data_IF_523445449458
#
_entry.id   IF_523445449458
#
_cell.length_a   1.000
_cell.length_b   1.000
_cell.length_c   1.000
_cell.angle_alpha   90.00
_cell.angle_beta   90.00
_cell.angle_gamma   90.00
#
_symmetry.space_group_name_H-M   'P 1'
#
loop_
_entity.id
_entity.type
_entity.pdbx_description
1 polymer ?
#
# COMPACT_ATOMS: atom_id res chain seq x y z
N UNK A 1 -14.73 4.54 -45.30
CA UNK A 1 -14.00 3.19 -45.73
C UNK A 1 -14.91 1.80 -44.63
N UNK A 2 -15.67 1.46 -44.95
CA UNK A 2 -16.54 0.01 -44.71
C UNK A 2 -15.45 -1.03 -45.08
N UNK A 3 -14.59 -1.53 -43.68
CA UNK A 3 -14.39 -3.27 -43.85
C UNK A 3 -15.14 -4.20 -43.97
N UNK A 4 -15.06 -5.39 -44.34
CA UNK A 4 -16.15 -6.20 -44.03
C UNK A 4 -15.30 -7.95 -44.76
N UNK A 5 -15.40 -8.84 -43.57
CA UNK A 5 -14.98 -9.91 -43.54
C UNK A 5 -16.22 -11.25 -42.82
N UNK A 6 -16.28 -11.95 -43.54
CA UNK A 6 -17.39 -13.36 -43.16
C UNK A 6 -16.55 -14.33 -42.51
N UNK A 7 -16.95 -14.64 -41.46
CA UNK A 7 -16.47 -15.93 -40.62
C UNK A 7 -16.97 -16.91 -39.98
N UNK A 8 -17.34 -18.39 -40.15
CA UNK A 8 -18.02 -19.41 -39.93
C UNK A 8 -19.72 -18.71 -40.09
N UNK A 9 -20.11 -18.09 -41.21
CA UNK A 9 -20.91 -17.52 -41.76
C UNK A 9 -21.92 -15.93 -41.74
N UNK A 10 -20.89 -15.47 -40.31
CA UNK A 10 -21.46 -14.76 -39.66
C UNK A 10 -20.36 -12.98 -40.39
N UNK A 11 -21.33 -12.06 -41.30
CA UNK A 11 -20.52 -10.80 -41.32
C UNK A 11 -20.11 -9.98 -40.53
N UNK A 12 -18.57 -9.35 -40.23
CA UNK A 12 -17.89 -8.21 -39.58
C UNK A 12 -17.72 -7.08 -40.65
N UNK A 13 -18.88 -6.35 -40.33
CA UNK A 13 -18.47 -4.97 -40.48
C UNK A 13 -17.42 -3.93 -39.55
N UNK A 14 -16.55 -3.19 -40.22
CA UNK A 14 -15.68 -2.02 -39.80
C UNK A 14 -15.83 -1.16 -40.41
N UNK A 15 -16.94 -0.42 -39.48
CA UNK A 15 -16.63 0.86 -40.47
C UNK A 15 -15.67 2.34 -39.59
N UNK A 16 -14.33 2.25 -40.64
CA UNK A 16 -13.11 2.74 -40.75
C UNK A 16 -13.56 4.70 -40.13
N UNK A 17 -14.60 5.15 -40.35
CA UNK A 17 -15.28 6.22 -40.46
C UNK A 17 -15.80 6.96 -39.16
N UNK A 18 -17.01 6.03 -39.49
CA UNK A 18 -17.66 6.16 -37.67
C UNK A 18 -16.96 5.76 -36.65
N UNK A 19 -16.08 4.84 -36.70
CA UNK A 19 -15.47 3.76 -35.74
C UNK A 19 -16.22 3.05 -34.81
N UNK A 20 -17.06 2.06 -35.62
CA UNK A 20 -18.21 1.66 -35.32
C UNK A 20 -18.24 -0.14 -35.93
N UNK A 21 -18.15 -0.94 -34.63
CA UNK A 21 -18.46 -2.00 -35.53
C UNK A 21 -19.46 -3.20 -35.43
N UNK A 22 -19.95 -3.62 -36.56
CA UNK A 22 -21.07 -4.76 -36.55
C UNK A 22 -20.99 -6.36 -36.90
N UNK A 23 -21.63 -6.98 -36.13
CA UNK A 23 -21.53 -8.22 -36.46
C UNK A 23 -22.84 -8.74 -36.96
N UNK A 24 -23.42 -9.55 -37.80
CA UNK A 24 -24.27 -9.41 -38.23
C UNK A 24 -25.39 -8.89 -38.27
N UNK A 25 -24.77 -7.33 -38.80
CA UNK A 25 -25.84 -6.39 -38.80
C UNK A 25 -26.05 -5.68 -37.82
N UNK A 26 -25.66 -5.80 -36.10
CA UNK A 26 -26.04 -5.67 -35.19
C UNK A 26 -24.68 -5.12 -34.54
N UNK A 27 -25.19 -3.64 -33.71
CA UNK A 27 -23.61 -3.39 -33.49
C UNK A 27 -22.93 -3.61 -32.18
N UNK A 28 -21.74 -3.82 -32.72
CA UNK A 28 -20.68 -4.98 -31.26
C UNK A 28 -19.77 -4.04 -31.34
N UNK A 29 -18.73 -4.67 -29.94
CA UNK A 29 -17.80 -3.45 -29.93
C UNK A 29 -16.88 -5.07 -29.32
N UNK A 30 -15.78 -4.77 -29.61
CA UNK A 30 -13.74 -5.92 -29.24
C UNK A 30 -13.43 -5.57 -27.64
N UNK A 31 -13.86 -6.84 -26.61
CA UNK A 31 -13.25 -6.43 -25.41
C UNK A 31 -12.33 -7.45 -25.33
N UNK A 32 -11.52 -7.18 -24.40
CA UNK A 32 -10.19 -7.99 -23.80
C UNK A 32 -10.91 -9.32 -22.94
N UNK A 33 -11.07 -10.03 -22.84
CA UNK A 33 -11.22 -10.99 -21.64
C UNK A 33 -10.86 -11.25 -20.15
N UNK A 34 -9.74 -11.63 -20.42
CA UNK A 34 -8.75 -11.39 -19.45
C UNK A 34 -8.10 -10.57 -18.75
N UNK A 35 -8.33 -8.96 -19.54
CA UNK A 35 -8.02 -7.62 -18.88
C UNK A 35 -8.99 -6.95 -18.70
N UNK A 36 -10.22 -6.51 -19.41
CA UNK A 36 -10.88 -5.60 -18.99
C UNK A 36 -12.36 -6.19 -18.85
N UNK A 37 -12.80 -7.05 -19.68
CA UNK A 37 -14.20 -8.25 -18.78
C UNK A 37 -14.11 -8.84 -17.52
N UNK A 38 -12.93 -9.21 -17.74
CA UNK A 38 -12.10 -9.64 -16.15
C UNK A 38 -12.29 -8.93 -14.96
N UNK A 39 -11.86 -7.64 -15.23
CA UNK A 39 -12.24 -6.37 -14.28
C UNK A 39 -13.19 -6.21 -14.33
N UNK A 40 -14.34 -5.65 -14.44
CA UNK A 40 -15.71 -5.56 -15.02
C UNK A 40 -16.57 -6.55 -14.40
N UNK A 41 -16.37 -7.66 -14.36
CA UNK A 41 -16.91 -9.01 -13.50
C UNK A 41 -16.27 -8.90 -12.10
N UNK A 42 -15.27 -9.17 -11.81
CA UNK A 42 -14.60 -8.85 -10.92
C UNK A 42 -14.75 -7.66 -10.25
N UNK A 43 -15.02 -6.68 -10.85
CA UNK A 43 -15.72 -5.46 -9.68
C UNK A 43 -17.41 -5.74 -9.32
N UNK A 44 -17.90 -6.23 -10.22
CA UNK A 44 -19.59 -6.83 -9.75
C UNK A 44 -19.77 -7.69 -9.10
N UNK A 45 -18.76 -8.53 -9.03
CA UNK A 45 -19.04 -9.88 -7.77
C UNK A 45 -18.04 -9.01 -6.50
N UNK A 46 -17.09 -8.38 -6.70
CA UNK A 46 -17.10 -7.67 -5.08
C UNK A 46 -18.14 -6.63 -4.19
N UNK A 47 -19.18 -6.48 -5.21
CA UNK A 47 -20.30 -5.49 -4.99
C UNK A 47 -21.26 -6.71 -4.50
N UNK A 48 -21.66 -7.33 -5.09
CA UNK A 48 -22.87 -8.05 -5.13
C UNK A 48 -22.43 -9.43 -4.27
N UNK A 49 -21.31 -9.83 -4.43
CA UNK A 49 -21.40 -11.69 -4.32
C UNK A 49 -21.25 -12.50 -5.36
N UNK A 50 -20.77 -13.43 -5.16
CA UNK A 50 -20.92 -15.07 -6.37
C UNK A 50 -22.79 -15.63 -6.71
N UNK A 51 -23.64 -15.58 -5.58
CA UNK A 51 -24.78 -16.21 -5.89
C UNK A 51 -25.48 -14.91 -6.71
N UNK A 52 -25.13 -13.53 -6.19
CA UNK A 52 -26.27 -12.52 -7.01
C UNK A 52 -25.70 -12.23 -8.49
N UNK A 53 -23.85 -12.10 -8.63
CA UNK A 53 -23.39 -11.67 -9.75
C UNK A 53 -24.22 -13.49 -10.67
N UNK A 54 -24.32 -14.53 -9.99
CA UNK A 54 -24.71 -15.75 -10.78
C UNK A 54 -26.04 -15.43 -11.40
N UNK A 55 -26.85 -15.17 -10.74
CA UNK A 55 -28.46 -14.95 -11.13
C UNK A 55 -28.41 -13.53 -11.80
N UNK A 56 -27.71 -12.77 -11.95
CA UNK A 56 -27.68 -11.46 -13.08
C UNK A 56 -27.08 -11.96 -13.99
N UNK A 57 -26.23 -12.80 -14.12
CA UNK A 57 -25.39 -13.22 -15.07
C UNK A 57 -26.21 -14.29 -16.08
N UNK A 58 -27.23 -15.19 -15.32
CA UNK A 58 -28.22 -16.27 -15.62
C UNK A 58 -29.48 -15.24 -16.45
N UNK A 59 -29.82 -14.25 -16.08
CA UNK A 59 -31.00 -13.39 -16.46
C UNK A 59 -30.67 -12.83 -17.13
N UNK A 60 -29.60 -12.40 -17.74
CA UNK A 60 -29.22 -11.90 -19.06
C UNK A 60 -28.94 -12.45 -20.23
N UNK A 61 -28.43 -13.98 -20.01
CA UNK A 61 -27.70 -14.92 -21.08
C UNK A 61 -29.74 -15.34 -20.89
N UNK A 62 -30.31 -15.48 -20.11
CA UNK A 62 -31.66 -15.98 -20.85
C UNK A 62 -32.69 -15.13 -21.46
N UNK A 63 -32.53 -13.66 -21.15
CA UNK A 63 -33.21 -12.72 -21.60
C UNK A 63 -32.66 -12.60 -23.34
N UNK A 64 -31.49 -12.85 -23.40
CA UNK A 64 -30.52 -12.58 -24.98
C UNK A 64 -31.10 -13.40 -26.23
N UNK A 65 -31.99 -14.51 -25.60
CA UNK A 65 -31.76 -15.80 -27.14
C UNK A 65 -33.03 -15.32 -27.65
N UNK A 66 -33.34 -14.24 -28.03
CA UNK A 66 -34.87 -13.90 -29.09
C UNK A 66 -34.33 -14.36 -30.71
N UNK A 67 -33.06 -13.72 -30.74
CA UNK A 67 -32.28 -13.42 -32.11
C UNK A 67 -31.50 -14.94 -32.25
N UNK A 68 -31.51 -15.43 -31.33
CA UNK A 68 -30.41 -16.80 -31.07
C UNK A 68 -31.52 -18.00 -31.38
N UNK A 69 -32.95 -18.21 -30.94
CA UNK A 69 -34.11 -18.68 -31.29
C UNK A 69 -34.66 -18.26 -32.74
N UNK A 70 -34.70 -17.46 -33.03
CA UNK A 70 -35.25 -17.22 -34.33
C UNK A 70 -34.53 -17.79 -35.86
N UNK A 71 -33.02 -17.48 -35.23
CA UNK A 71 -32.05 -18.38 -35.95
C UNK A 71 -32.27 -19.89 -36.25
N UNK A 72 -32.40 -20.29 -34.90
CA UNK A 72 -32.29 -21.82 -35.33
C UNK A 72 -33.64 -21.94 -35.95
N UNK A 73 -34.77 -21.25 -35.50
CA UNK A 73 -36.35 -21.85 -36.30
C UNK A 73 -36.32 -21.82 -37.95
N UNK A 74 -35.50 -21.14 -38.45
CA UNK A 74 -34.50 -20.98 -40.03
C UNK A 74 -34.62 -22.30 -40.73
N UNK A 75 -34.37 -23.64 -39.62
CA UNK A 75 -33.38 -25.05 -39.95
C UNK A 75 -34.95 -26.05 -40.13
N UNK A 76 -34.82 -27.17 -40.82
CA UNK A 76 -35.51 -28.05 -40.49
C UNK A 76 -36.03 -28.56 -38.89
N UNK A 77 -34.78 -28.56 -38.01
CA UNK A 77 -35.05 -29.70 -37.01
C UNK A 77 -34.11 -28.66 -35.87
N UNK A 78 -34.78 -28.72 -34.95
CA UNK A 78 -33.86 -27.68 -33.51
C UNK A 78 -32.37 -29.03 -33.66
N UNK A 79 -32.19 -29.41 -33.62
CA UNK A 79 -30.37 -29.90 -34.03
C UNK A 79 -30.19 -29.65 -34.56
N UNK A 80 -30.22 -29.68 -36.09
CA UNK A 80 -29.85 -29.22 -37.39
C UNK A 80 -29.19 -27.22 -37.06
N UNK A 81 -30.65 -26.73 -36.69
CA UNK A 81 -30.34 -25.00 -36.60
C UNK A 81 -29.69 -24.62 -34.78
N UNK A 82 -29.75 -25.81 -33.94
CA UNK A 82 -28.81 -25.25 -32.57
C UNK A 82 -27.31 -25.55 -33.17
N UNK A 83 -26.90 -27.10 -34.45
CA UNK A 83 -25.60 -26.78 -34.03
C UNK A 83 -24.90 -25.69 -36.05
N UNK A 84 -26.37 -25.48 -36.94
CA UNK A 84 -25.89 -23.84 -37.31
C UNK A 84 -25.57 -22.76 -36.33
N UNK A 85 -26.40 -22.57 -35.06
CA UNK A 85 -26.13 -21.48 -33.90
C UNK A 85 -24.59 -21.57 -33.58
N UNK A 86 -24.30 -23.37 -33.21
CA UNK A 86 -22.88 -23.39 -31.98
C UNK A 86 -21.58 -22.89 -33.41
N UNK A 87 -21.85 -23.04 -34.73
CA UNK A 87 -20.68 -22.66 -35.49
C UNK A 87 -20.40 -20.77 -35.21
N UNK A 88 -21.70 -20.29 -35.84
CA UNK A 88 -22.12 -18.70 -35.55
C UNK A 88 -21.51 -18.16 -34.12
N UNK A 89 -22.09 -18.96 -32.76
CA UNK A 89 -21.58 -18.56 -31.57
C UNK A 89 -20.23 -18.90 -31.47
N UNK A 90 -19.22 -19.51 -32.15
CA UNK A 90 -17.97 -19.74 -32.17
C UNK A 90 -17.21 -18.95 -33.06
N UNK A 91 -17.97 -18.37 -33.93
CA UNK A 91 -17.06 -17.67 -34.61
C UNK A 91 -17.25 -15.90 -33.84
N UNK A 92 -18.02 -15.16 -33.29
CA UNK A 92 -18.40 -14.26 -32.32
C UNK A 92 -17.86 -14.56 -30.99
N UNK A 93 -16.92 -16.00 -30.87
CA UNK A 93 -16.14 -15.79 -29.11
C UNK A 93 -16.39 -16.68 -28.33
N UNK A 94 -18.04 -17.34 -28.51
CA UNK A 94 -18.63 -17.75 -27.38
C UNK A 94 -18.05 -19.14 -26.94
N UNK A 95 -16.69 -19.74 -28.09
CA UNK A 95 -16.27 -20.89 -27.63
C UNK A 95 -16.96 -22.26 -28.28
N UNK A 96 -16.55 -23.21 -28.17
CA UNK A 96 -16.86 -24.33 -28.99
C UNK A 96 -17.96 -24.76 -28.11
N UNK A 97 -19.52 -25.14 -28.63
CA UNK A 97 -20.14 -26.27 -27.56
C UNK A 97 -20.48 -27.39 -28.38
N UNK A 98 -21.19 -28.33 -27.81
CA UNK A 98 -21.56 -29.56 -28.41
C UNK A 98 -22.96 -29.86 -27.37
N UNK A 99 -24.00 -30.13 -28.31
CA UNK A 99 -25.32 -31.25 -27.61
C UNK A 99 -24.46 -32.12 -27.72
N UNK A 100 -24.93 -32.91 -26.15
CA UNK A 100 -24.39 -34.60 -25.80
C UNK A 100 -25.27 -35.52 -25.69
N UNK A 101 -25.86 -34.76 -25.21
CA UNK A 101 -27.78 -35.44 -25.29
C UNK A 101 -29.00 -34.59 -25.52
N UNK A 102 -29.85 -34.78 -25.99
CA UNK A 102 -31.66 -34.41 -26.12
C UNK A 102 -32.55 -35.21 -25.67
N UNK A 103 -33.07 -35.21 -24.75
CA UNK A 103 -34.60 -35.50 -24.47
C UNK A 103 -35.78 -35.09 -24.25
N UNK A 104 -36.42 -34.92 -25.74
CA UNK A 104 -37.62 -34.40 -25.27
C UNK A 104 -38.42 -34.89 -24.57
N UNK A 105 -38.48 -36.22 -24.23
CA UNK A 105 -40.03 -36.72 -23.05
C UNK A 105 -39.71 -36.12 -21.65
N UNK A 106 -38.60 -36.54 -21.47
CA UNK A 106 -37.57 -36.44 -20.28
C UNK A 106 -37.78 -34.78 -20.21
N UNK A 107 -37.80 -34.35 -21.13
CA UNK A 107 -37.52 -32.50 -20.91
C UNK A 107 -36.18 -32.54 -20.39
N UNK A 108 -34.76 -33.21 -20.90
CA UNK A 108 -33.49 -32.65 -20.28
C UNK A 108 -32.60 -32.52 -21.50
N UNK A 109 -31.80 -31.51 -21.44
CA UNK A 109 -30.59 -31.53 -22.52
C UNK A 109 -29.22 -31.22 -21.50
N UNK A 110 -28.51 -31.59 -22.06
CA UNK A 110 -26.55 -31.88 -22.13
C UNK A 110 -26.22 -31.20 -22.72
N UNK A 111 -25.57 -29.94 -22.30
CA UNK A 111 -24.28 -29.16 -23.35
C UNK A 111 -22.84 -29.15 -23.01
N UNK A 112 -21.88 -29.27 -23.86
CA UNK A 112 -20.87 -28.66 -22.88
C UNK A 112 -19.96 -27.68 -23.94
N UNK A 113 -19.31 -26.67 -23.13
CA UNK A 113 -18.27 -25.84 -23.58
C UNK A 113 -17.26 -25.87 -23.46
N UNK A 114 -16.61 -25.49 -24.20
CA UNK A 114 -14.90 -25.13 -24.14
C UNK A 114 -14.22 -23.94 -24.48
N UNK A 115 -13.43 -23.44 -24.30
CA UNK A 115 -12.73 -22.05 -24.34
C UNK A 115 -13.83 -20.86 -24.44
N UNK A 116 -15.22 -20.67 -24.14
CA UNK A 116 -15.43 -19.58 -23.49
C UNK A 116 -15.51 -19.11 -22.70
N UNK A 117 -15.81 -17.27 -22.87
CA UNK A 117 -15.41 -15.98 -22.49
C UNK A 117 -15.16 -16.19 -20.90
N UNK A 118 -16.79 -17.01 -20.30
CA UNK A 118 -16.74 -16.66 -18.62
C UNK A 118 -15.73 -17.59 -17.85
N UNK A 119 -15.38 -18.77 -18.49
CA UNK A 119 -14.10 -19.48 -18.04
C UNK A 119 -13.22 -18.76 -18.53
N UNK A 120 -12.54 -18.22 -19.54
CA UNK A 120 -11.29 -17.37 -19.61
C UNK A 120 -11.12 -17.02 -18.62
N UNK A 121 -12.30 -15.61 -18.51
CA UNK A 121 -12.35 -14.50 -17.19
C UNK A 121 -11.99 -15.02 -15.50
N UNK A 122 -12.58 -16.13 -15.46
CA UNK A 122 -12.32 -16.68 -13.98
C UNK A 122 -10.82 -17.06 -14.07
N UNK A 123 -10.49 -18.06 -15.03
CA UNK A 123 -9.47 -18.64 -14.58
C UNK A 123 -8.00 -17.28 -14.81
N UNK A 124 -8.11 -16.24 -15.93
CA UNK A 124 -7.43 -15.07 -15.25
C UNK A 124 -7.33 -14.71 -14.01
N UNK A 125 -8.51 -14.30 -13.19
CA UNK A 125 -8.69 -13.97 -12.16
C UNK A 125 -8.37 -14.97 -10.94
N UNK A 126 -8.18 -16.24 -10.98
CA UNK A 126 -7.53 -17.64 -10.18
C UNK A 126 -9.10 -17.69 -9.32
N UNK A 127 -10.50 -17.54 -10.10
CA UNK A 127 -11.87 -17.62 -8.99
C UNK A 127 -12.55 -18.85 -9.98
N UNK A 128 -13.69 -19.13 -9.35
CA UNK A 128 -14.79 -20.09 -9.57
C UNK A 128 -15.93 -19.14 -9.23
N UNK A 129 -16.74 -18.47 -10.00
CA UNK A 129 -17.82 -18.41 -9.45
C UNK A 129 -19.07 -18.96 -10.52
N UNK A 130 -18.67 -20.32 -11.32
CA UNK A 130 -19.41 -20.69 -12.22
C UNK A 130 -20.08 -19.75 -13.69
N UNK A 131 -20.28 -20.29 -14.54
CA UNK A 131 -20.43 -19.85 -16.25
C UNK A 131 -21.90 -19.48 -16.03
N UNK A 132 -22.59 -18.79 -15.51
CA UNK A 132 -23.90 -18.64 -15.21
C UNK A 132 -24.17 -17.84 -16.38
N UNK A 133 -23.59 -17.19 -17.27
CA UNK A 133 -24.38 -16.65 -18.56
C UNK A 133 -24.76 -17.24 -19.83
N UNK A 134 -23.67 -18.33 -19.75
CA UNK A 134 -23.76 -19.36 -20.86
C UNK A 134 -24.67 -20.16 -20.04
N UNK A 135 -25.43 -20.29 -19.00
CA UNK A 135 -25.87 -21.12 -18.61
C UNK A 135 -27.17 -20.88 -19.09
N UNK A 136 -27.51 -19.46 -18.29
CA UNK A 136 -28.73 -18.63 -19.09
C UNK A 136 -29.28 -19.14 -20.22
N UNK A 137 -27.94 -18.50 -21.66
CA UNK A 137 -28.22 -18.77 -22.68
C UNK A 137 -29.08 -19.76 -22.98
N UNK A 138 -28.61 -21.01 -22.93
CA UNK A 138 -29.03 -22.60 -22.71
C UNK A 138 -30.42 -22.55 -22.21
N UNK A 139 -30.37 -22.11 -20.80
CA UNK A 139 -31.59 -22.03 -20.31
C UNK A 139 -32.99 -21.59 -20.79
N UNK A 140 -32.46 -20.70 -21.81
CA UNK A 140 -33.34 -19.58 -22.56
C UNK A 140 -33.76 -20.37 -23.85
N UNK A 141 -32.69 -21.03 -24.74
CA UNK A 141 -33.06 -21.48 -25.73
C UNK A 141 -33.86 -23.05 -25.34
N UNK A 142 -33.48 -23.89 -24.47
CA UNK A 142 -34.48 -25.28 -24.15
C UNK A 142 -35.51 -24.79 -23.38
N UNK A 143 -35.53 -23.53 -22.84
CA UNK A 143 -37.07 -23.18 -22.50
C UNK A 143 -38.12 -23.37 -23.58
N UNK A 144 -37.79 -22.81 -24.86
CA UNK A 144 -38.46 -22.26 -25.82
C UNK A 144 -38.76 -23.81 -26.96
N UNK A 145 -37.69 -24.59 -26.74
CA UNK A 145 -37.34 -25.93 -27.46
C UNK A 145 -38.41 -26.69 -26.56
N UNK A 146 -38.73 -26.88 -25.48
CA UNK A 146 -39.48 -28.05 -24.52
C UNK A 146 -40.98 -27.72 -24.08
N UNK A 147 -41.06 -26.25 -24.63
CA UNK A 147 -42.38 -25.46 -24.51
C UNK A 147 -42.90 -25.24 -23.24
N UNK A 148 -41.96 -24.79 -22.61
CA UNK A 148 -41.98 -24.89 -20.82
C UNK A 148 -42.16 -23.29 -20.04
N UNK A 149 -42.64 -23.00 -19.30
CA UNK A 149 -42.38 -21.39 -18.57
C UNK A 149 -41.44 -21.25 -18.31
N UNK A 150 -40.37 -22.42 -18.09
CA UNK A 150 -38.96 -21.95 -17.72
C UNK A 150 -37.71 -23.27 -17.60
N UNK A 151 -36.41 -22.77 -18.03
CA UNK A 151 -35.56 -24.29 -17.61
C UNK A 151 -34.51 -23.19 -16.75
N UNK A 152 -33.97 -24.42 -15.86
CA UNK A 152 -32.61 -24.01 -15.55
C UNK A 152 -31.31 -24.88 -15.97
N UNK A 153 -30.36 -24.29 -16.12
CA UNK A 153 -29.17 -24.76 -16.49
C UNK A 153 -28.17 -24.99 -15.49
N UNK A 154 -28.24 -26.35 -14.61
CA UNK A 154 -26.97 -26.83 -13.77
C UNK A 154 -25.77 -27.04 -14.10
N UNK A 155 -24.91 -26.32 -13.75
CA UNK A 155 -23.54 -26.34 -14.02
C UNK A 155 -22.82 -27.35 -13.39
N UNK A 156 -22.81 -28.73 -14.06
CA UNK A 156 -22.20 -29.59 -13.15
C UNK A 156 -20.30 -30.19 -13.42
N UNK A 157 -19.92 -29.57 -14.64
CA UNK A 157 -18.62 -29.96 -14.76
C UNK A 157 -17.85 -28.42 -14.66
N UNK A 158 -16.56 -28.07 -14.53
CA UNK A 158 -15.99 -26.73 -14.37
C UNK A 158 -14.54 -26.66 -14.59
N UNK A 159 -14.68 -26.35 -16.13
CA UNK A 159 -13.27 -26.34 -16.76
C UNK A 159 -12.13 -25.21 -15.62
N UNK A 160 -12.84 -23.96 -14.82
CA UNK A 160 -11.83 -23.23 -14.48
C UNK A 160 -11.68 -24.26 -13.00
N UNK A 161 -11.88 -25.39 -12.32
CA UNK A 161 -11.72 -26.42 -11.40
C UNK A 161 -10.63 -27.41 -12.42
N UNK A 162 -10.15 -27.20 -13.62
CA UNK A 162 -9.37 -28.24 -14.62
C UNK A 162 -9.83 -29.04 -14.76
N UNK A 163 -11.35 -29.26 -14.74
CA UNK A 163 -11.91 -30.11 -15.68
C UNK A 163 -11.65 -29.53 -17.40
N UNK A 164 -11.81 -30.55 -18.41
CA UNK A 164 -11.56 -30.46 -19.78
C UNK A 164 -12.46 -29.13 -20.50
N UNK A 165 -13.96 -28.71 -19.92
CA UNK A 165 -14.44 -28.65 -20.40
C UNK A 165 -15.70 -28.10 -19.00
N UNK A 166 -16.96 -26.94 -19.46
CA UNK A 166 -18.32 -26.93 -18.45
C UNK A 166 -18.99 -27.86 -19.30
N UNK A 167 -19.68 -28.36 -18.41
CA UNK A 167 -21.22 -29.14 -18.26
C UNK A 167 -22.26 -28.26 -17.76
N UNK A 168 -23.37 -28.94 -18.74
CA UNK A 168 -24.55 -28.14 -18.33
C UNK A 168 -25.82 -29.28 -18.16
N UNK A 169 -26.56 -29.12 -17.32
CA UNK A 169 -27.85 -30.35 -17.82
C UNK A 169 -28.53 -29.24 -17.31
N UNK A 170 -29.89 -29.30 -18.56
CA UNK A 170 -30.81 -27.91 -18.37
C UNK A 170 -32.37 -28.90 -18.62
N UNK A 171 -33.03 -28.48 -17.64
CA UNK A 171 -34.30 -29.23 -16.95
C UNK A 171 -35.06 -27.64 -16.65
N UNK A 172 -36.55 -28.51 -17.00
CA UNK A 172 -37.72 -27.25 -16.39
C UNK A 172 -37.75 -27.02 -14.92
N UNK A 173 -37.74 -25.86 -14.59
CA UNK A 173 -37.66 -25.40 -13.05
C UNK A 173 -38.59 -24.94 -12.42
N UNK A 174 -39.16 -25.49 -11.27
CA UNK A 174 -40.57 -24.31 -10.59
C UNK A 174 -40.13 -23.08 -10.30
N UNK A 175 -38.85 -22.71 -9.78
CA UNK A 175 -38.34 -21.46 -9.47
C UNK A 175 -38.02 -20.53 -10.45
N UNK A 176 -38.58 -19.35 -10.30
CA UNK A 176 -38.08 -18.42 -11.13
C UNK A 176 -36.76 -17.77 -10.47
N UNK A 177 -36.14 -16.96 -12.09
CA UNK A 177 -35.68 -16.03 -11.66
C UNK A 177 -35.74 -15.08 -10.23
N UNK A 178 -36.89 -14.78 -10.25
CA UNK A 178 -37.45 -13.50 -9.03
C UNK A 178 -37.49 -14.78 -8.02
N UNK A 179 -37.97 -16.04 -8.06
CA UNK A 179 -38.20 -16.50 -6.57
C UNK A 179 -36.99 -16.52 -6.06
N UNK A 180 -35.36 -17.29 -7.20
CA UNK A 180 -34.22 -17.55 -6.63
C UNK A 180 -33.43 -15.92 -5.42
N UNK A 181 -34.29 -14.93 -6.66
CA UNK A 181 -33.34 -13.29 -6.04
C UNK A 181 -34.35 -13.17 -4.61
N UNK A 182 -35.92 -13.32 -4.74
CA UNK A 182 -36.25 -12.88 -3.09
C UNK A 182 -35.83 -14.23 -2.14
N UNK A 183 -35.42 -15.41 -2.20
CA UNK A 183 -34.91 -16.20 -1.91
C UNK A 183 -33.33 -15.98 -1.37
N UNK A 184 -32.58 -15.33 -1.85
CA UNK A 184 -31.32 -14.38 -1.28
C UNK A 184 -31.56 -13.35 -0.41
N UNK A 185 -32.53 -12.40 -0.73
CA UNK A 185 -33.31 -11.15 0.03
C UNK A 185 -33.57 -11.78 1.75
N UNK A 186 -34.32 -12.65 1.64
CA UNK A 186 -34.80 -13.45 2.52
C UNK A 186 -33.81 -14.28 3.90
N UNK A 187 -32.52 -14.33 2.99
CA UNK A 187 -31.63 -15.03 3.53
C UNK A 187 -30.40 -14.07 4.09
N UNK A 188 -30.35 -12.81 3.56
CA UNK A 188 -29.88 -11.73 3.33
C UNK A 188 -29.95 -11.08 4.80
N UNK A 189 -31.45 -11.32 5.87
CA UNK A 189 -31.38 -10.59 7.12
C UNK A 189 -30.98 -11.41 7.74
N UNK A 190 -30.21 -12.79 7.70
CA UNK A 190 -29.51 -13.35 8.75
C UNK A 190 -28.14 -12.96 8.52
N UNK A 191 -27.73 -13.02 7.27
CA UNK A 191 -26.60 -12.51 7.22
C UNK A 191 -25.73 -10.67 7.54
N UNK A 192 -26.86 -9.86 7.83
CA UNK A 192 -26.64 -8.67 8.31
C UNK A 192 -26.24 -8.93 9.69
N UNK A 193 -26.55 -9.66 10.08
CA UNK A 193 -26.59 -9.94 11.89
C UNK A 193 -24.61 -10.02 12.51
N UNK A 194 -24.55 -11.13 11.63
CA UNK A 194 -22.87 -11.32 11.28
C UNK A 194 -21.76 -10.29 10.50
N UNK A 195 -22.66 -9.45 10.00
CA UNK A 195 -21.69 -8.78 9.16
C UNK A 195 -21.74 -7.28 10.19
N UNK A 196 -22.55 -7.34 11.15
CA UNK A 196 -22.56 -6.60 12.53
C UNK A 196 -21.69 -6.54 13.27
N UNK A 197 -21.26 -7.88 13.70
CA UNK A 197 -20.59 -8.64 14.44
C UNK A 197 -19.10 -8.47 14.01
N UNK A 198 -18.51 -8.88 12.63
CA UNK A 198 -17.34 -8.08 12.02
C UNK A 198 -16.90 -6.68 12.02
N UNK A 199 -18.13 -5.46 11.86
CA UNK A 199 -18.27 -4.25 11.34
C UNK A 199 -17.61 -3.93 13.50
N UNK A 200 -17.94 -4.35 14.15
CA UNK A 200 -17.66 -4.03 15.42
C UNK A 200 -16.49 -4.40 16.29
N UNK A 201 -16.18 -6.23 16.00
CA UNK A 201 -14.56 -6.39 15.62
C UNK A 201 -13.39 -5.68 14.98
N UNK A 202 -13.74 -5.24 13.67
CA UNK A 202 -12.64 -4.14 13.04
C UNK A 202 -12.68 -3.17 14.38
N UNK A 203 -13.89 -2.27 13.79
CA UNK A 203 -13.84 -1.33 14.95
C UNK A 203 -12.93 -1.16 16.07
N UNK A 204 -13.16 -2.11 17.00
CA UNK A 204 -12.54 -2.46 18.03
C UNK A 204 -10.74 -2.65 18.10
N UNK A 205 -10.48 -3.37 17.00
CA UNK A 205 -9.11 -3.77 16.52
C UNK A 205 -8.22 -1.91 16.02
N UNK A 206 -9.01 -1.34 15.38
CA UNK A 206 -8.81 0.29 14.84
C UNK A 206 -8.71 0.99 16.37
N UNK A 207 -9.97 1.06 17.53
CA UNK A 207 -9.45 2.03 18.63
C UNK A 207 -8.20 1.34 19.42
N UNK A 208 -7.63 0.37 19.41
CA UNK A 208 -6.71 -0.22 20.61
C UNK A 208 -5.59 0.14 19.52
N UNK A 209 -5.74 0.00 18.00
CA UNK A 209 -4.34 0.72 17.40
C UNK A 209 -4.13 2.05 18.16
N UNK A 210 -5.01 2.71 17.77
CA UNK A 210 -5.12 4.23 17.99
C UNK A 210 -4.48 4.17 19.22
N UNK A 211 -5.21 3.69 20.54
CA UNK A 211 -4.60 3.95 21.88
C UNK A 211 -2.98 3.26 21.71
N UNK A 212 -2.91 2.17 21.19
CA UNK A 212 -1.14 1.83 21.28
C UNK A 212 -0.34 3.28 20.48
N UNK A 213 -0.40 3.67 19.84
CA UNK A 213 -0.09 4.69 18.18
C UNK A 213 -0.02 5.92 19.23
N UNK A 214 -0.76 6.52 20.42
CA UNK A 214 -0.92 7.11 20.85
C UNK A 214 -0.08 7.43 22.02
N UNK A 215 -0.11 6.37 22.55
CA UNK A 215 1.02 5.52 24.34
C UNK A 215 2.18 5.73 23.47
N UNK A 216 2.96 5.67 22.03
CA UNK A 216 3.89 5.51 21.19
C UNK A 216 4.58 7.21 20.99
N UNK A 217 3.65 7.95 21.33
CA UNK A 217 3.90 9.28 20.25
C UNK A 217 4.01 10.32 22.02
N UNK A 218 2.90 9.83 22.60
CA UNK A 218 3.42 10.19 24.30
C UNK A 218 5.09 10.07 24.77
N UNK A 219 5.36 8.74 24.94
CA UNK A 219 6.59 8.05 25.04
C UNK A 219 7.85 9.07 24.34
N UNK A 220 7.87 9.47 22.79
CA UNK A 220 8.50 10.13 22.29
C UNK A 220 8.94 11.61 22.35
N UNK A 221 7.46 11.60 22.90
CA UNK A 221 7.43 12.99 23.30
C UNK A 221 8.54 13.35 25.21
N UNK A 222 8.31 12.22 25.44
CA UNK A 222 9.08 12.45 26.80
C UNK A 222 10.38 12.00 26.44
N UNK A 223 10.60 11.16 25.66
CA UNK A 223 12.60 11.31 25.15
C UNK A 223 12.92 12.37 24.52
N UNK A 224 12.38 12.80 23.66
CA UNK A 224 13.02 14.49 22.93
C UNK A 224 13.02 15.53 24.15
N UNK A 225 12.40 15.55 25.50
CA UNK A 225 12.14 16.26 26.17
C UNK A 225 13.46 16.24 27.48
N UNK A 226 13.45 14.85 27.48
CA UNK A 226 14.53 14.10 28.32
C UNK A 226 16.16 14.29 27.52
N UNK A 227 16.34 14.27 26.43
CA UNK A 227 17.46 14.66 26.10
C UNK A 227 17.94 15.62 25.74
N UNK A 228 16.68 16.73 25.48
CA UNK A 228 17.19 18.10 25.69
C UNK A 228 17.26 19.01 27.32
N UNK A 229 16.85 17.86 28.16
CA UNK A 229 17.13 18.41 29.70
C UNK A 229 18.73 17.78 29.74
N UNK A 230 19.25 16.78 29.61
CA UNK A 230 20.42 16.32 29.46
C UNK A 230 21.73 17.40 28.68
N UNK A 231 20.74 17.37 27.61
CA UNK A 231 21.84 18.68 26.32
C UNK A 231 22.44 19.87 27.30
N UNK A 232 21.10 20.74 28.19
CA UNK A 232 21.33 21.60 28.86
C UNK A 232 22.44 21.56 29.98
N UNK A 233 22.07 19.93 30.42
CA UNK A 233 22.67 19.72 31.83
C UNK A 233 24.35 19.59 31.67
N UNK A 234 24.87 19.25 30.00
CA UNK A 234 26.14 18.24 29.83
C UNK A 234 27.26 20.07 29.44
N UNK A 235 26.94 20.94 29.69
CA UNK A 235 28.01 21.92 29.68
C UNK A 235 27.70 23.41 30.15
N UNK A 236 28.17 23.02 32.11
CA UNK A 236 27.56 23.94 32.79
C UNK A 236 29.10 25.20 32.52
N UNK A 237 28.64 26.42 32.50
CA UNK A 237 29.38 27.58 32.83
C UNK A 237 29.45 28.06 34.03
N UNK A 238 30.16 28.01 34.83
CA UNK A 238 30.32 28.27 35.82
C UNK A 238 30.91 29.31 36.48
N UNK A 239 30.79 30.29 37.07
CA UNK A 239 31.23 31.16 38.03
C UNK A 239 32.15 30.45 39.14
N UNK A 240 33.21 30.16 39.08
CA UNK A 240 34.11 29.53 40.35
C UNK A 240 34.72 30.49 41.26
N UNK A 241 35.06 32.42 40.92
CA UNK A 241 35.29 32.99 42.04
C UNK A 241 34.64 34.20 40.97
N UNK A 242 34.80 35.84 41.28
CA UNK A 242 34.35 36.82 40.95
C UNK A 242 35.44 37.67 39.79
N UNK A 243 34.62 37.55 38.61
CA UNK A 243 35.38 37.65 37.21
C UNK A 243 35.83 36.31 36.57
N UNK A 244 36.24 35.36 37.47
CA UNK A 244 36.50 34.03 36.99
C UNK A 244 35.19 32.95 36.65
N UNK A 245 34.84 32.87 35.16
CA UNK A 245 34.15 31.47 34.83
C UNK A 245 35.34 30.30 34.89
N UNK A 246 34.32 29.04 34.58
CA UNK A 246 34.95 27.93 34.26
C UNK A 246 33.72 26.95 33.16
N UNK A 247 34.95 26.44 32.30
CA UNK A 247 33.86 25.55 31.23
C UNK A 247 34.62 24.67 31.07
N UNK A 248 33.97 23.42 31.91
CA UNK A 248 34.09 21.83 31.51
C UNK A 248 33.61 21.15 30.53
N UNK A 249 34.72 20.33 30.00
CA UNK A 249 34.31 19.43 28.70
C UNK A 249 34.67 18.31 29.07
N UNK A 250 33.11 17.28 28.90
CA UNK A 250 32.88 16.32 29.26
C UNK A 250 32.58 15.66 27.97
N UNK A 251 33.10 14.31 27.62
CA UNK A 251 33.08 13.54 26.76
C UNK A 251 33.67 14.08 25.27
N UNK A 252 32.99 13.54 24.43
CA UNK A 252 33.21 13.56 22.86
C UNK A 252 32.74 15.32 22.29
N UNK A 253 33.36 16.17 22.01
CA UNK A 253 33.51 17.06 21.28
C UNK A 253 32.97 17.52 20.05
N UNK A 254 31.67 17.33 19.64
CA UNK A 254 30.92 17.20 17.99
C UNK A 254 31.07 18.36 17.79
N UNK A 255 30.96 18.71 16.45
CA UNK A 255 31.02 20.21 15.90
C UNK A 255 29.88 20.66 15.84
N UNK A 256 28.50 20.15 16.20
CA UNK A 256 27.22 20.82 16.54
C UNK A 256 27.64 21.68 18.29
N UNK A 257 28.17 20.79 19.16
CA UNK A 257 28.18 20.74 20.50
C UNK A 257 29.38 22.04 20.45
N UNK A 258 30.23 21.80 20.33
CA UNK A 258 31.13 22.73 19.68
C UNK A 258 30.75 24.37 19.92
N UNK A 259 29.96 24.41 18.51
CA UNK A 259 29.41 26.05 18.17
C UNK A 259 28.61 26.18 18.97
N UNK A 260 27.68 25.47 20.38
CA UNK A 260 26.85 25.65 21.11
C UNK A 260 27.45 26.25 22.18
N UNK A 261 28.43 25.72 22.56
CA UNK A 261 29.14 26.24 23.64
C UNK A 261 29.77 27.10 23.65
N UNK A 262 30.30 27.57 22.59
CA UNK A 262 31.02 28.76 22.31
C UNK A 262 30.39 29.77 21.77
N UNK A 263 29.38 29.63 21.80
CA UNK A 263 28.09 30.53 21.92
C UNK A 263 27.54 31.26 23.37
N UNK A 264 27.72 29.75 23.81
CA UNK A 264 27.34 30.05 25.45
C UNK A 264 28.19 30.72 26.55
N UNK A 265 29.58 30.23 25.99
CA UNK A 265 30.74 30.95 26.77
C UNK A 265 30.90 32.68 26.40
N UNK A 266 30.81 32.82 25.56
CA UNK A 266 30.93 34.27 24.89
C UNK A 266 29.71 34.99 25.47
N UNK A 267 28.42 34.51 25.64
CA UNK A 267 27.99 35.11 26.36
C UNK A 267 27.76 35.17 27.51
N UNK A 268 28.16 33.94 28.50
CA UNK A 268 28.79 34.72 30.02
C UNK A 268 30.00 34.61 29.91
N UNK A 269 30.70 35.84 29.53
CA UNK A 269 32.06 36.20 29.37
C UNK A 269 31.57 37.99 29.74
N UNK A 270 30.67 38.07 28.75
CA UNK A 270 29.79 39.62 28.67
C UNK A 270 28.89 39.79 29.60
N UNK A 271 28.26 38.94 29.98
CA UNK A 271 26.99 39.14 30.77
C UNK A 271 27.60 38.61 32.61
N UNK A 272 28.51 38.34 32.97
CA UNK A 272 29.41 38.41 33.75
C UNK A 272 30.46 38.95 34.16
N UNK A 273 31.24 39.91 33.36
CA UNK A 273 32.12 40.40 33.04
C UNK A 273 33.19 39.86 33.69
N UNK A 274 33.70 38.50 32.88
CA UNK A 274 34.36 37.24 33.26
C UNK A 274 36.02 38.37 32.40
N UNK A 275 37.18 37.87 33.38
CA UNK A 275 38.33 38.67 33.16
C UNK A 275 38.89 36.86 33.05
N UNK A 276 38.53 36.28 33.19
CA UNK A 276 39.48 35.00 33.17
C UNK A 276 38.87 33.89 33.03
N UNK A 277 39.08 33.28 31.98
CA UNK A 277 37.84 31.44 31.40
C UNK A 277 38.26 30.39 31.94
N UNK A 278 38.42 29.23 32.57
CA UNK A 278 39.18 28.65 32.48
C UNK A 278 38.49 27.14 31.64
N UNK A 279 39.33 26.82 30.92
CA UNK A 279 38.62 25.62 30.05
C UNK A 279 38.93 24.19 30.78
N UNK A 280 38.53 23.53 31.13
CA UNK A 280 38.82 22.34 31.98
C UNK A 280 38.92 21.07 30.60
N UNK A 281 39.74 20.27 30.85
CA UNK A 281 39.70 19.15 30.10
C UNK A 281 39.79 17.67 30.80
N UNK A 282 40.05 17.76 32.14
CA UNK A 282 39.86 16.85 32.84
C UNK A 282 38.84 15.86 32.92
N UNK A 283 37.71 16.02 32.09
CA UNK A 283 36.32 15.15 31.31
C UNK A 283 36.61 14.49 30.11
N UNK A 284 38.06 14.79 29.15
CA UNK A 284 38.35 14.48 28.09
C UNK A 284 39.15 13.09 27.82
N UNK A 285 38.56 12.32 27.61
CA UNK A 285 39.19 10.72 27.43
C UNK A 285 40.20 11.03 25.83
N UNK A 286 39.55 11.37 24.62
CA UNK A 286 40.33 11.46 23.56
C UNK A 286 39.90 12.88 22.69
N UNK A 287 41.00 13.43 22.10
CA UNK A 287 41.28 14.06 20.99
C UNK A 287 40.78 14.21 19.80
N UNK A 288 40.21 14.69 19.00
CA UNK A 288 40.34 14.29 17.17
C UNK A 288 41.19 16.11 17.04
N UNK A 289 41.37 15.98 15.86
CA UNK A 289 42.38 17.60 14.82
C UNK A 289 40.58 18.44 15.29
N UNK A 290 39.50 17.73 14.50
CA UNK A 290 38.34 18.63 14.49
C UNK A 290 38.03 19.59 16.28
N UNK A 291 38.13 18.69 17.34
CA UNK A 291 37.93 19.32 18.88
C UNK A 291 39.15 19.86 19.01
N UNK A 292 40.08 19.66 18.79
CA UNK A 292 41.48 20.62 18.55
C UNK A 292 41.21 22.05 18.14
N UNK A 293 40.64 22.38 17.14
CA UNK A 293 40.91 23.25 16.56
C UNK A 293 38.99 24.10 17.16
N UNK A 294 38.30 23.55 17.40
CA UNK A 294 37.33 24.48 18.14
C UNK A 294 37.65 24.82 19.93
N UNK A 295 38.42 24.14 20.50
CA UNK A 295 39.39 24.43 21.29
C UNK A 295 39.73 25.75 21.39
N UNK A 296 41.16 25.51 20.47
CA UNK A 296 41.76 26.80 20.02
C UNK A 296 40.65 28.35 19.64
N UNK A 297 39.77 27.95 18.76
CA UNK A 297 38.89 29.09 18.14
C UNK A 297 37.74 29.67 19.51
N UNK A 298 37.75 28.76 20.75
CA UNK A 298 36.72 29.10 21.69
C UNK A 298 38.36 30.28 22.64
N UNK A 299 39.31 29.64 22.46
CA UNK A 299 40.02 30.76 23.32
C UNK A 299 40.25 32.05 22.36
N UNK A 300 40.51 31.70 21.63
CA UNK A 300 40.86 33.31 20.80
C UNK A 300 39.64 34.16 20.96
N UNK A 301 38.36 33.30 20.28
CA UNK A 301 37.18 34.39 20.22
C UNK A 301 37.23 34.59 22.13
N UNK A 302 37.43 34.28 23.53
CA UNK A 302 36.96 34.55 24.75
C UNK A 302 38.32 36.05 24.43
N UNK A 303 39.42 35.47 24.10
CA UNK A 303 40.59 36.56 24.34
C UNK A 303 39.95 38.06 23.18
N UNK A 304 39.49 37.72 22.01
CA UNK A 304 38.85 38.84 21.87
C UNK A 304 37.64 40.06 22.02
N UNK A 305 37.04 38.89 23.40
CA UNK A 305 36.08 39.56 24.11
C UNK A 305 36.82 40.17 25.43
N UNK A 306 38.22 40.35 25.92
CA UNK A 306 39.51 40.64 26.92
C UNK A 306 39.49 39.99 28.19
N UNK A 307 39.12 38.33 27.59
CA UNK A 307 38.97 37.76 28.78
C UNK A 307 39.69 36.92 28.74
N UNK A 308 40.82 36.40 29.81
CA UNK A 308 41.80 35.32 29.40
C UNK A 308 41.95 34.20 29.30
N UNK A 309 42.38 33.23 28.95
CA UNK A 309 41.84 32.03 28.68
C UNK A 309 43.16 30.79 29.51
N UNK A 310 42.76 30.38 29.96
CA UNK A 310 43.38 28.55 30.52
C UNK A 310 43.03 27.74 30.13
N UNK A 311 44.03 26.73 29.98
CA UNK A 311 43.56 25.41 29.47
C UNK A 311 44.24 24.52 31.04
N UNK A 312 43.10 23.64 31.27
CA UNK A 312 43.48 22.55 32.59
C UNK A 312 42.87 21.19 32.56
N UNK A 313 43.74 20.62 33.06
CA UNK A 313 43.71 18.53 33.11
C UNK A 313 43.68 17.84 31.79
N UNK A 314 44.47 18.67 31.40
CA UNK A 314 45.03 17.88 30.34
C UNK A 314 45.53 16.39 30.50
N UNK A 315 45.37 15.04 29.93
CA UNK A 315 45.60 14.08 29.85
C UNK A 315 46.95 13.75 29.08
N UNK A 316 47.79 13.11 30.04
CA UNK A 316 48.82 12.49 28.83
C UNK A 316 48.41 11.89 27.42
N UNK A 317 47.30 11.32 27.19
CA UNK A 317 46.68 10.80 26.19
C UNK A 317 46.61 12.00 25.22
N UNK A 318 45.59 12.69 25.43
CA UNK A 318 45.41 14.40 25.02
C UNK A 318 46.69 15.06 24.42
N UNK A 319 47.73 15.46 25.68
CA UNK A 319 48.61 15.73 25.30
C UNK A 319 49.77 15.77 24.16
N UNK A 320 49.90 14.22 23.92
CA UNK A 320 50.28 13.52 22.78
C UNK A 320 49.65 13.14 21.44
N UNK A 321 48.16 13.62 21.74
CA UNK A 321 47.63 13.84 20.22
C UNK A 321 47.46 15.02 19.23
N UNK A 322 47.50 16.07 20.85
CA UNK A 322 47.79 17.80 20.58
C UNK A 322 48.91 17.71 19.77
N UNK A 323 50.14 16.97 19.93
CA UNK A 323 51.40 17.27 19.80
C UNK A 323 51.85 17.19 18.21
N UNK A 324 50.93 15.84 18.41
CA UNK A 324 50.91 15.08 17.23
C UNK A 324 50.43 15.81 15.74
N UNK A 325 49.29 16.40 16.35
CA UNK A 325 48.43 17.32 15.20
C UNK A 325 48.89 18.06 14.51
N UNK A 326 49.90 18.98 15.61
CA UNK A 326 50.84 19.86 15.28
C UNK A 326 50.23 21.27 15.68
N UNK A 327 49.12 21.00 17.03
CA UNK A 327 48.67 22.22 17.65
C UNK A 327 49.45 22.75 18.05
N UNK A 328 49.84 24.53 17.10
CA UNK A 328 50.64 25.81 18.30
C UNK A 328 49.98 25.51 19.89
N UNK A 329 50.37 25.45 21.15
CA UNK A 329 49.67 25.96 22.12
C UNK A 329 50.89 27.37 22.91
N UNK A 330 51.86 27.39 22.08
CA UNK A 330 52.95 28.42 22.93
C UNK A 330 52.12 29.59 23.59
N UNK A 331 51.07 30.10 22.97
CA UNK A 331 50.52 32.12 23.43
C UNK A 331 49.56 31.15 24.58
N UNK A 332 49.46 29.55 24.62
CA UNK A 332 48.55 29.55 26.12
C UNK A 332 48.43 28.84 27.05
N UNK A 333 48.24 29.39 28.26
CA UNK A 333 48.28 29.25 29.69
C UNK A 333 48.21 27.57 29.97
N UNK A 334 48.78 26.61 30.36
CA UNK A 334 48.12 25.49 30.14
C UNK A 334 48.66 25.00 32.36
N UNK A 335 47.92 24.53 32.68
CA UNK A 335 47.88 24.01 33.94
C UNK A 335 47.64 22.57 34.35
N UNK A 336 48.01 21.65 35.57
CA UNK A 336 47.46 20.93 35.55
C UNK A 336 46.17 20.23 36.32
N UNK A 337 45.67 21.51 36.58
CA UNK A 337 44.24 21.22 37.42
C UNK A 337 43.48 22.46 37.57
N UNK A 338 41.81 21.89 37.71
CA UNK A 338 41.00 23.74 37.67
C UNK A 338 41.62 24.37 38.82
N UNK A 339 41.84 23.49 39.83
CA UNK A 339 42.83 24.23 41.03
C UNK A 339 43.52 25.40 40.59
N UNK A 340 44.62 24.95 40.54
CA UNK A 340 45.79 25.76 40.19
C UNK A 340 45.53 26.99 38.76
N UNK A 341 44.35 26.98 37.94
CA UNK A 341 43.88 27.67 37.07
C UNK A 341 42.68 28.66 37.95
N UNK A 342 42.61 28.11 38.90
CA UNK A 342 41.50 29.15 40.28
C UNK A 342 42.77 30.40 41.26
N UNK A 343 43.57 29.57 41.30
CA UNK A 343 45.08 30.17 42.08
C UNK A 343 45.77 31.41 41.45
N UNK A 344 45.63 30.71 40.17
CA UNK A 344 46.15 31.57 39.01
C UNK A 344 45.50 32.74 38.34
N UNK A 345 43.98 33.16 38.48
CA UNK A 345 43.30 34.11 37.73
C UNK A 345 43.55 34.69 39.36
N UNK A 346 42.96 34.38 40.48
CA UNK A 346 42.98 35.14 41.86
C UNK A 346 44.60 35.82 42.16
N UNK A 347 45.56 35.19 41.77
CA UNK A 347 46.52 36.18 42.15
C UNK A 347 46.68 37.55 41.11
N UNK A 348 45.90 37.56 39.66
CA UNK A 348 45.75 38.34 39.08
C UNK A 348 44.68 39.29 39.38
N UNK A 349 43.77 39.16 39.92
CA UNK A 349 42.73 40.03 41.06
C UNK A 349 43.35 40.44 42.15
N UNK A 350 44.55 40.04 42.51
CA UNK A 350 45.23 40.83 43.62
C UNK A 350 46.08 41.98 43.21
N UNK A 351 46.19 41.83 41.92
CA UNK A 351 47.17 42.60 41.59
C UNK A 351 46.55 43.94 40.52
N UNK A 352 45.38 43.95 40.81
CA UNK A 352 44.52 45.13 39.85
C UNK A 352 43.70 46.04 40.49
N UNK A 353 43.91 45.97 41.92
CA UNK A 353 42.65 46.88 43.15
C UNK A 353 44.05 47.55 43.74
#
# INVERSE_FOLDING_TARGET
>A
MIERATLGGLEFEYDTEQKTIRMGGNPAIFIWTESTLAGLLSGQHRMVGTERLRLSLHGGGRDGVEEDWAYICQFPTFEQGFAELIKVAAAAGWGRWELVSLDPKAKEARVRSWNHWEATCQKALGVNWGSSYLGGKFAGIFQRFFKVSQCWAEQVTFATKGDEYDEFVIRPSDASLEDRVERLLGTDEATKADLAVALERVRKEVEERAATEKELRDKLDLIARQEEAIRALSTPIIEVWDGVITLPLMGVVDSQRAAETMTRLLDAIVQKNARDAIIDLTGVDVIDTSTADHILRLVRAAELLGARCMITGIRPAVAQTMVSIGIDLSKLVTLASLRDGLVRCMGHVRKGG
#
